data_IF_403946387318
#
_entry.id   IF_403946387318
#
_cell.length_a   1.000
_cell.length_b   1.000
_cell.length_c   1.000
_cell.angle_alpha   90.00
_cell.angle_beta   90.00
_cell.angle_gamma   90.00
#
_symmetry.space_group_name_H-M   'P 1'
#
loop_
_entity.id
_entity.type
_entity.pdbx_description
1 polymer ?
#
# COMPACT_ATOMS: atom_id res chain seq x y z
N UNK A 1 4.30 -34.55 6.29
CA UNK A 1 4.97 -34.15 5.40
C UNK A 1 5.90 -32.98 5.92
N UNK A 2 7.77 -33.01 5.64
CA UNK A 2 8.39 -32.40 6.35
C UNK A 2 8.23 -30.96 5.60
N UNK A 3 7.62 -29.92 6.54
CA UNK A 3 7.45 -28.49 5.83
C UNK A 3 8.59 -27.85 5.79
N UNK A 4 9.45 -28.16 6.35
CA UNK A 4 10.81 -27.49 5.98
C UNK A 4 11.93 -27.70 4.79
N UNK A 5 11.96 -28.97 4.57
CA UNK A 5 12.16 -29.62 3.66
C UNK A 5 11.76 -28.91 2.17
N UNK A 6 10.28 -29.27 2.15
CA UNK A 6 9.40 -28.25 1.46
C UNK A 6 9.89 -26.81 0.87
N UNK A 7 9.78 -26.20 2.31
CA UNK A 7 9.57 -24.76 2.02
C UNK A 7 11.47 -24.39 1.22
N UNK A 8 12.44 -25.11 1.89
CA UNK A 8 13.93 -25.26 1.50
C UNK A 8 13.85 -25.49 0.00
N UNK A 9 13.46 -26.30 -0.71
CA UNK A 9 13.61 -26.43 -1.78
C UNK A 9 13.05 -25.36 -2.56
N UNK A 10 11.31 -25.07 -2.76
CA UNK A 10 11.07 -23.90 -2.91
C UNK A 10 11.48 -22.25 -3.00
N UNK A 11 12.56 -22.30 -1.86
CA UNK A 11 13.66 -20.99 -1.50
C UNK A 11 15.03 -21.52 -3.13
N UNK A 12 15.08 -22.92 -2.89
CA UNK A 12 16.30 -22.96 -3.45
C UNK A 12 16.19 -22.60 -4.90
N UNK A 13 14.80 -22.93 -5.35
CA UNK A 13 14.48 -23.10 -6.74
C UNK A 13 14.21 -21.14 -7.14
N UNK A 14 13.78 -20.78 -6.17
CA UNK A 14 13.42 -19.35 -6.62
C UNK A 14 15.18 -18.41 -6.48
N UNK A 15 15.88 -18.55 -6.07
CA UNK A 15 16.97 -18.28 -5.62
C UNK A 15 18.08 -18.72 -7.09
N UNK A 16 17.95 -19.75 -7.54
CA UNK A 16 17.89 -20.34 -8.84
C UNK A 16 17.90 -19.90 -10.07
N UNK A 17 16.37 -18.97 -10.28
CA UNK A 17 15.85 -18.54 -10.98
C UNK A 17 16.25 -17.09 -10.85
N UNK A 18 16.51 -16.47 -9.89
CA UNK A 18 16.74 -14.97 -9.47
C UNK A 18 15.79 -14.02 -8.88
N UNK A 19 14.59 -15.02 -8.99
CA UNK A 19 13.78 -14.45 -8.27
C UNK A 19 13.15 -13.90 -6.81
N UNK A 20 14.32 -14.40 -6.54
CA UNK A 20 14.53 -14.83 -4.63
C UNK A 20 14.78 -13.09 -4.41
N UNK A 21 13.61 -12.67 -3.68
CA UNK A 21 13.83 -11.22 -3.72
C UNK A 21 14.19 -10.86 -2.25
N UNK A 22 15.63 -9.74 -1.89
CA UNK A 22 16.10 -9.69 -0.76
C UNK A 22 15.92 -7.71 -0.34
N UNK A 23 14.88 -7.80 0.93
CA UNK A 23 14.75 -6.70 1.03
C UNK A 23 15.63 -5.76 1.51
N UNK A 24 16.24 -4.20 0.80
CA UNK A 24 17.36 -3.51 1.66
C UNK A 24 16.75 -3.05 2.43
N UNK A 25 17.33 -2.76 3.61
CA UNK A 25 17.38 -1.88 4.67
C UNK A 25 17.89 -0.58 4.63
N UNK A 26 16.93 0.43 4.39
CA UNK A 26 17.45 1.80 4.05
C UNK A 26 17.43 2.57 4.97
N UNK A 27 17.57 3.69 5.35
CA UNK A 27 17.93 4.77 6.55
C UNK A 27 17.70 5.64 5.90
N UNK A 28 16.51 6.66 5.09
CA UNK A 28 16.53 7.83 4.76
C UNK A 28 16.66 8.75 5.78
N UNK A 29 17.61 10.24 5.76
CA UNK A 29 17.17 11.25 6.63
C UNK A 29 16.43 12.36 5.60
N UNK A 30 16.15 13.18 6.84
CA UNK A 30 15.23 14.49 6.74
C UNK A 30 15.78 15.45 5.72
N UNK A 31 15.51 15.92 4.64
CA UNK A 31 16.65 16.95 4.28
C UNK A 31 17.58 17.00 2.96
N UNK A 32 17.99 14.92 2.94
CA UNK A 32 18.40 14.94 2.30
C UNK A 32 18.32 13.98 1.11
N UNK A 33 17.05 13.64 1.00
CA UNK A 33 16.49 13.24 -0.28
C UNK A 33 16.66 13.17 -1.27
N UNK A 34 17.35 12.67 -2.33
CA UNK A 34 16.80 11.41 -2.26
C UNK A 34 17.97 10.39 -1.77
N UNK A 35 18.81 11.09 -1.27
CA UNK A 35 20.17 10.27 -0.35
C UNK A 35 19.85 9.46 0.86
N UNK A 36 20.03 9.03 0.77
CA UNK A 36 19.79 7.24 2.10
C UNK A 36 21.31 6.47 2.41
N UNK A 37 21.24 5.64 3.37
CA UNK A 37 22.08 4.74 4.12
C UNK A 37 21.21 3.53 3.60
N UNK A 38 22.09 2.59 2.72
CA UNK A 38 21.83 1.20 2.94
C UNK A 38 22.64 0.59 4.18
N UNK A 39 22.40 -0.70 5.14
CA UNK A 39 22.52 -1.39 5.62
C UNK A 39 22.66 -2.57 4.73
N UNK A 40 24.12 -3.01 4.38
CA UNK A 40 24.90 -4.13 3.93
C UNK A 40 25.55 -4.64 4.64
N UNK A 41 25.28 -5.91 4.82
CA UNK A 41 26.67 -7.01 5.75
C UNK A 41 27.06 -6.11 7.02
N UNK A 42 25.62 -5.30 7.74
CA UNK A 42 25.94 -5.02 9.07
C UNK A 42 26.49 -3.26 8.71
N UNK A 43 27.17 -3.30 7.65
CA UNK A 43 27.82 -2.29 7.79
C UNK A 43 26.95 -0.90 6.91
N UNK A 44 27.21 0.45 7.18
CA UNK A 44 26.46 1.38 6.83
C UNK A 44 27.17 1.80 5.10
N UNK A 45 26.13 2.07 3.87
CA UNK A 45 26.90 2.27 2.61
C UNK A 45 26.11 3.37 2.40
N UNK A 46 26.58 4.85 1.69
CA UNK A 46 25.52 5.78 0.79
C UNK A 46 25.15 5.31 -0.46
N UNK A 47 23.64 5.54 -0.41
CA UNK A 47 22.92 4.92 -1.36
C UNK A 47 21.94 6.27 -2.24
N UNK A 48 21.99 6.37 -3.29
CA UNK A 48 20.77 7.47 -3.95
C UNK A 48 19.70 6.90 -4.26
N UNK A 49 18.22 6.54 -3.32
CA UNK A 49 16.95 5.94 -3.70
C UNK A 49 16.30 6.46 -5.00
N UNK A 50 16.46 5.83 -5.91
CA UNK A 50 15.47 6.13 -7.39
C UNK A 50 14.02 5.93 -7.23
N UNK A 51 13.99 4.67 -6.66
CA UNK A 51 12.34 3.93 -6.02
C UNK A 51 11.52 3.93 -5.29
N UNK A 52 11.42 5.49 -5.25
CA UNK A 52 10.67 6.00 -4.51
C UNK A 52 9.15 6.38 -4.69
N UNK A 53 7.97 6.45 -4.03
CA UNK A 53 6.69 6.86 -4.04
C UNK A 53 6.38 8.15 -3.66
N UNK A 54 7.35 8.68 -3.24
CA UNK A 54 7.31 9.75 -2.49
C UNK A 54 8.09 10.84 -3.71
N UNK A 55 7.29 10.91 -4.91
CA UNK A 55 7.75 12.11 -5.94
C UNK A 55 7.79 13.23 -5.92
N UNK A 56 7.46 13.68 -4.78
CA UNK A 56 7.19 15.10 -4.42
C UNK A 56 8.31 15.56 -3.52
N UNK A 57 8.65 14.44 -2.67
CA UNK A 57 9.27 14.57 -1.67
C UNK A 57 8.15 15.44 0.01
N UNK A 58 7.25 15.43 -0.25
CA UNK A 58 6.58 15.70 0.65
C UNK A 58 6.14 15.07 1.99
N UNK A 59 6.64 13.78 2.19
CA UNK A 59 6.73 13.29 3.18
C UNK A 59 8.25 13.69 4.08
N UNK A 60 8.88 15.01 3.20
CA UNK A 60 9.97 16.16 4.52
C UNK A 60 9.31 16.99 4.68
N UNK A 61 8.33 17.71 4.08
CA UNK A 61 7.95 19.04 3.56
C UNK A 61 7.64 19.32 5.16
N UNK A 62 7.79 20.78 5.38
CA UNK A 62 7.94 21.51 6.80
C UNK A 62 6.24 20.88 7.27
N UNK A 63 5.46 21.84 6.61
CA UNK A 63 4.26 22.04 6.76
C UNK A 63 3.39 20.34 6.75
N UNK A 64 3.36 19.54 6.14
CA UNK A 64 3.27 17.78 6.58
C UNK A 64 3.90 17.64 7.78
N UNK A 65 5.10 17.73 8.06
CA UNK A 65 5.82 17.32 8.89
C UNK A 65 5.15 18.35 10.59
N UNK A 66 5.07 19.31 10.49
CA UNK A 66 4.22 20.17 11.63
C UNK A 66 2.86 19.88 11.67
N UNK A 67 1.94 19.64 10.51
CA UNK A 67 0.67 19.20 10.92
C UNK A 67 0.69 17.90 11.14
N UNK A 68 1.39 16.69 10.92
CA UNK A 68 1.76 15.51 11.73
C UNK A 68 1.82 15.78 13.46
N UNK A 69 3.18 16.67 13.66
CA UNK A 69 3.14 17.07 14.85
C UNK A 69 2.21 17.52 15.56
N UNK A 70 1.62 18.37 15.43
CA UNK A 70 0.00 18.83 15.89
C UNK A 70 -0.63 17.76 16.12
N UNK A 71 -1.33 17.12 15.24
CA UNK A 71 -2.23 15.76 15.36
C UNK A 71 -1.30 14.73 16.14
N UNK A 72 -0.37 14.59 16.55
CA UNK A 72 0.27 13.53 17.43
C UNK A 72 -0.08 14.03 18.84
N UNK A 73 -0.02 15.90 18.99
CA UNK A 73 0.29 15.95 20.22
C UNK A 73 -1.48 16.23 20.87
N UNK A 74 -2.35 16.53 19.62
CA UNK A 74 -4.08 16.56 20.22
C UNK A 74 -4.18 15.33 20.20
N UNK A 75 -4.08 14.04 19.52
CA UNK A 75 -5.09 13.02 19.49
C UNK A 75 -4.25 11.56 19.82
N UNK A 76 -2.37 11.87 20.05
CA UNK A 76 -2.13 10.68 19.60
C UNK A 76 -1.47 9.76 19.07
N UNK A 77 -1.11 8.55 18.55
CA UNK A 77 -0.98 7.95 17.38
C UNK A 77 -1.62 6.73 16.92
N UNK A 78 -2.60 6.73 17.18
CA UNK A 78 -3.64 5.75 16.34
C UNK A 78 -5.30 6.39 16.69
N UNK A 79 -5.91 5.99 15.65
CA UNK A 79 -7.28 5.40 15.73
C UNK A 79 -8.48 4.71 16.85
N UNK A 80 -7.40 3.82 17.53
CA UNK A 80 -8.35 3.22 18.62
C UNK A 80 -9.16 2.25 17.88
N UNK A 81 -9.51 1.92 17.20
CA UNK A 81 -10.48 0.64 16.26
C UNK A 81 -10.36 0.60 14.86
N UNK A 82 -11.15 -0.06 14.80
CA UNK A 82 -11.91 -0.49 13.26
C UNK A 82 -12.76 1.29 12.74
N UNK A 83 -12.79 1.43 11.72
CA UNK A 83 -13.36 2.77 10.94
C UNK A 83 -15.00 2.43 11.20
N UNK A 84 -16.00 1.23 11.12
CA UNK A 84 -17.08 0.74 11.43
C UNK A 84 -17.61 0.76 12.84
N UNK A 85 -16.51 0.59 13.60
CA UNK A 85 -16.94 0.57 15.50
C UNK A 85 -16.49 1.93 16.05
N UNK A 86 -15.26 2.06 16.48
CA UNK A 86 -14.81 3.45 17.31
C UNK A 86 -13.62 4.05 16.42
N UNK A 87 -12.78 3.79 15.17
CA UNK A 87 -11.90 4.60 14.43
C UNK A 87 -11.99 5.21 13.67
N UNK A 88 -13.40 5.52 13.14
CA UNK A 88 -13.26 6.82 12.52
C UNK A 88 -13.11 8.31 12.86
N UNK A 89 -11.82 8.56 12.69
CA UNK A 89 -11.53 10.13 13.49
C UNK A 89 -11.72 11.21 12.59
N UNK A 90 -11.96 12.59 13.25
CA UNK A 90 -12.21 13.73 12.34
C UNK A 90 -10.99 13.92 11.06
N UNK A 91 -9.90 13.64 11.28
CA UNK A 91 -8.89 13.14 10.34
C UNK A 91 -8.98 13.05 9.00
N UNK A 92 -9.89 11.35 9.33
CA UNK A 92 -10.21 10.56 8.14
C UNK A 92 -11.35 11.68 7.58
N UNK A 93 -12.13 11.68 8.47
CA UNK A 93 -13.30 12.70 7.44
C UNK A 93 -12.99 13.79 6.76
N UNK A 94 -12.41 14.65 7.14
CA UNK A 94 -11.75 15.42 6.93
C UNK A 94 -10.81 15.42 5.19
N UNK A 95 -10.36 14.53 5.61
CA UNK A 95 -9.38 13.74 4.33
C UNK A 95 -10.72 13.45 3.53
N UNK A 96 -11.24 12.64 3.41
CA UNK A 96 -12.27 12.26 2.81
C UNK A 96 -12.84 13.23 1.94
N UNK A 97 -13.19 14.29 2.56
CA UNK A 97 -13.74 15.63 1.86
C UNK A 97 -12.88 15.93 1.05
N UNK A 98 -11.76 16.45 1.34
CA UNK A 98 -10.62 16.98 0.49
C UNK A 98 -10.25 16.37 -0.55
N UNK A 99 -10.26 15.23 -0.68
CA UNK A 99 -9.66 13.97 -1.49
C UNK A 99 -11.06 14.22 -2.45
N UNK A 100 -12.22 14.13 -2.09
CA UNK A 100 -13.69 14.01 -3.17
C UNK A 100 -13.84 15.73 -3.80
N UNK A 101 -13.54 16.92 -2.84
CA UNK A 101 -12.93 18.13 -3.50
C UNK A 101 -12.36 18.25 -4.73
N UNK A 102 -10.91 17.85 -4.55
CA UNK A 102 -10.02 17.77 -5.10
C UNK A 102 -9.79 16.49 -6.71
N UNK A 103 -10.84 16.23 -6.54
CA UNK A 103 -11.16 15.24 -7.42
C UNK A 103 -12.16 15.30 -8.39
N UNK A 104 -13.32 16.75 -8.36
CA UNK A 104 -14.70 16.68 -8.34
C UNK A 104 -15.61 15.35 -8.37
N UNK A 105 -15.41 14.83 -7.03
CA UNK A 105 -16.50 14.01 -6.87
C UNK A 105 -17.13 14.02 -5.40
N UNK A 106 -18.52 13.44 -5.61
CA UNK A 106 -19.70 13.34 -4.78
C UNK A 106 -18.96 13.00 -2.90
N UNK A 107 -17.89 11.96 -3.17
CA UNK A 107 -17.26 11.36 -1.91
C UNK A 107 -16.19 10.60 -2.12
N UNK A 108 -15.23 10.53 -1.18
CA UNK A 108 -14.53 9.35 -1.46
C UNK A 108 -14.14 8.67 0.22
N UNK A 109 -13.76 7.56 -0.13
CA UNK A 109 -13.41 6.64 0.95
C UNK A 109 -11.86 6.51 0.73
N UNK A 110 -11.59 6.51 2.47
CA UNK A 110 -9.89 6.40 2.49
C UNK A 110 -9.38 4.62 2.89
N UNK A 111 -8.86 3.83 2.36
CA UNK A 111 -8.39 3.01 2.48
C UNK A 111 -7.38 2.89 3.26
N UNK A 112 -7.02 1.90 4.03
CA UNK A 112 -5.16 1.32 4.55
C UNK A 112 -4.09 1.34 3.50
N UNK A 113 -4.77 1.19 2.41
CA UNK A 113 -3.46 0.93 1.30
C UNK A 113 -3.95 1.03 0.01
N UNK A 114 -3.37 1.43 -0.96
CA UNK A 114 -3.98 1.31 -2.77
C UNK A 114 -4.43 -0.28 -2.97
N UNK A 115 -3.69 -1.50 -2.12
CA UNK A 115 -3.75 -2.43 -2.40
C UNK A 115 -5.15 -2.93 -1.90
N UNK A 116 -5.73 -2.36 -0.80
CA UNK A 116 -6.91 -2.45 0.00
C UNK A 116 -7.88 -1.60 -0.79
N UNK A 117 -7.61 -0.31 -1.27
CA UNK A 117 -8.43 0.38 -2.07
C UNK A 117 -9.13 -0.76 -3.41
N UNK A 118 -8.77 -0.80 -4.28
CA UNK A 118 -8.33 -1.92 -5.24
C UNK A 118 -9.13 -3.22 -5.23
N UNK A 119 -8.62 -3.64 -3.99
CA UNK A 119 -9.13 -5.17 -3.90
C UNK A 119 -10.60 -4.71 -3.37
N UNK A 120 -10.96 -3.89 -2.69
CA UNK A 120 -12.34 -3.67 -1.86
C UNK A 120 -13.48 -3.09 -2.68
N UNK A 121 -12.72 -2.45 -4.03
CA UNK A 121 -13.51 -1.50 -4.90
C UNK A 121 -13.91 -2.71 -5.80
N UNK A 122 -13.10 -3.66 -6.60
CA UNK A 122 -13.05 -4.00 -7.66
C UNK A 122 -13.89 -5.52 -7.64
N UNK A 123 -13.49 -6.32 -6.19
CA UNK A 123 -13.78 -7.09 -5.18
C UNK A 123 -15.67 -6.64 -5.19
N UNK A 124 -15.73 -5.64 -4.74
CA UNK A 124 -17.00 -5.69 -4.02
C UNK A 124 -18.17 -5.16 -5.55
N UNK A 125 -17.46 -4.74 -5.98
CA UNK A 125 -18.66 -4.08 -7.22
C UNK A 125 -18.56 -5.38 -8.38
N UNK A 126 -17.63 -6.30 -8.64
CA UNK A 126 -17.73 -7.37 -9.66
C UNK A 126 -18.68 -8.30 -8.64
N UNK A 127 -18.73 -8.35 -7.14
CA UNK A 127 -20.02 -9.54 -6.97
C UNK A 127 -21.40 -8.76 -7.10
N UNK A 128 -21.68 -8.04 -6.94
CA UNK A 128 -22.69 -6.58 -6.58
C UNK A 128 -23.09 -6.43 -7.87
N UNK A 129 -22.48 -6.10 -8.76
CA UNK A 129 -23.13 -5.41 -10.47
C UNK A 129 -23.60 -6.94 -10.93
N UNK A 130 -24.63 -7.18 -11.30
CA UNK A 130 -25.39 -7.70 -12.21
C UNK A 130 -24.78 -8.64 -13.69
N UNK A 131 -24.45 -9.49 -14.08
CA UNK A 131 -23.62 -9.53 -15.58
C UNK A 131 -22.74 -9.11 -15.50
N UNK A 132 -21.86 -8.40 -14.41
CA UNK A 132 -20.50 -7.67 -14.60
C UNK A 132 -19.19 -8.17 -15.76
N UNK A 133 -18.67 -7.71 -16.16
CA UNK A 133 -17.35 -8.27 -17.09
C UNK A 133 -16.30 -6.95 -16.39
N UNK A 134 -15.54 -8.07 -16.23
CA UNK A 134 -14.32 -7.07 -15.75
C UNK A 134 -12.85 -7.26 -17.12
N UNK A 135 -12.78 -6.35 -17.43
CA UNK A 135 -11.64 -5.85 -18.27
C UNK A 135 -10.34 -5.89 -18.24
N UNK A 136 -9.37 -6.77 -17.75
CA UNK A 136 -7.72 -5.80 -17.24
C UNK A 136 -7.09 -6.10 -18.53
N UNK A 137 -6.38 -4.99 -18.27
CA UNK A 137 -4.73 -5.07 -18.71
C UNK A 137 -3.89 -6.30 -18.31
N UNK A 138 -3.01 -6.58 -18.85
CA UNK A 138 -2.01 -8.17 -18.48
C UNK A 138 -1.06 -7.62 -17.38
N UNK A 139 -0.63 -6.27 -17.50
CA UNK A 139 0.51 -5.94 -16.72
C UNK A 139 0.02 -4.98 -15.65
N UNK A 140 -1.31 -4.92 -15.35
CA UNK A 140 -2.21 -4.29 -14.08
C UNK A 140 -1.38 -4.92 -13.26
N UNK A 141 -1.85 -4.17 -12.07
CA UNK A 141 -1.16 -4.34 -10.64
C UNK A 141 -1.58 -5.22 -9.89
N UNK A 142 -0.75 -6.34 -9.40
CA UNK A 142 -1.39 -7.34 -8.56
C UNK A 142 -2.21 -7.19 -7.56
N UNK A 143 -2.72 -5.70 -7.05
CA UNK A 143 -3.74 -6.16 -6.46
C UNK A 143 -4.88 -5.71 -7.07
N UNK A 144 -5.01 -5.76 -8.21
CA UNK A 144 -6.49 -5.31 -9.08
C UNK A 144 -6.72 -6.90 -9.56
N UNK A 145 -5.48 -7.40 -9.92
CA UNK A 145 -5.63 -9.26 -10.19
C UNK A 145 -6.27 -9.58 -9.34
N UNK A 146 -5.58 -10.07 -7.83
CA UNK A 146 -6.52 -10.72 -7.04
C UNK A 146 -7.37 -10.22 -6.88
N UNK A 147 -7.84 -9.04 -6.66
CA UNK A 147 -9.60 -8.45 -6.48
C UNK A 147 -10.50 -9.02 -7.28
N UNK A 148 -10.49 -9.72 -8.83
CA UNK A 148 -11.24 -10.33 -9.24
C UNK A 148 -11.07 -12.35 -9.46
N UNK A 149 -9.97 -12.22 -9.18
CA UNK A 149 -9.42 -13.82 -8.97
C UNK A 149 -10.33 -14.53 -7.98
N UNK A 150 -10.38 -14.16 -7.16
CA UNK A 150 -11.63 -14.73 -5.89
C UNK A 150 -13.22 -14.75 -6.54
N UNK A 151 -13.38 -13.73 -7.28
CA UNK A 151 -14.90 -13.69 -7.78
C UNK A 151 -14.92 -15.09 -8.09
N UNK A 152 -15.92 -15.80 -7.46
CA UNK A 152 -16.39 -17.21 -8.03
C UNK A 152 -17.19 -16.71 -9.44
N UNK A 153 -17.21 -16.56 -10.59
CA UNK A 153 -18.18 -15.99 -11.73
C UNK A 153 -18.71 -17.09 -11.98
N UNK A 154 -20.18 -17.12 -11.82
CA UNK A 154 -21.09 -18.19 -12.42
C UNK A 154 -20.36 -18.70 -13.83
N UNK A 155 -19.62 -19.21 -13.44
CA UNK A 155 -18.95 -19.92 -15.10
C UNK A 155 -20.22 -20.90 -15.62
N UNK A 156 -20.82 -20.15 -16.58
CA UNK A 156 -21.95 -20.72 -17.39
C UNK A 156 -21.11 -21.29 -18.73
N UNK A 157 -20.35 -22.84 -18.51
CA UNK A 157 -20.47 -23.47 -19.85
C UNK A 157 -21.36 -23.60 -20.62
#
# INVERSE_FOLDING_TARGET
MDYSAFVETRLAGLKAEGNYRVFAELRRRRGDFPNGIRMADGQPKPVTVWCSNDYLAMAQHPVVLDAMHAALDEVGAGSGGTRNIAGTTTYHVALERELAALHAKESALLCTSGYVANEASLGTLGRLLPDCLILSDALNHASMTVSYTHLTLPTNA
#
